data_IF_199747436464
#
_entry.id   IF_199747436464
#
_cell.length_a   1.000
_cell.length_b   1.000
_cell.length_c   1.000
_cell.angle_alpha   90.00
_cell.angle_beta   90.00
_cell.angle_gamma   90.00
#
_symmetry.space_group_name_H-M   'P 1'
#
loop_
_entity.id
_entity.type
_entity.pdbx_description
1 polymer ?
#
# COMPACT_ATOMS: atom_id res chain seq x y z
N UNK A 1 12.75 21.47 15.46
CA UNK A 1 13.01 20.82 15.68
C UNK A 1 12.05 20.03 16.76
N UNK A 2 10.89 19.52 16.68
CA UNK A 2 10.35 19.09 17.15
C UNK A 2 10.27 17.12 17.43
N UNK A 3 10.78 16.93 19.05
CA UNK A 3 11.27 15.66 19.12
C UNK A 3 10.14 14.71 19.07
N UNK A 4 10.28 13.47 18.55
CA UNK A 4 9.10 12.45 18.11
C UNK A 4 9.15 11.67 19.78
N UNK A 5 7.86 11.70 19.97
CA UNK A 5 6.96 11.91 21.10
C UNK A 5 7.74 9.74 21.71
N UNK A 6 7.56 9.96 23.00
CA UNK A 6 8.05 8.64 23.81
C UNK A 6 7.08 7.62 23.76
N UNK A 7 6.12 7.27 22.38
CA UNK A 7 5.39 5.90 22.23
C UNK A 7 5.63 4.69 21.65
N UNK A 8 7.35 4.56 21.27
CA UNK A 8 8.02 3.66 20.64
C UNK A 8 8.49 2.67 21.54
N UNK A 9 8.26 2.15 22.36
CA UNK A 9 8.87 1.16 23.39
C UNK A 9 7.59 0.35 23.31
N UNK A 10 7.64 -1.07 22.17
CA UNK A 10 7.08 -2.29 22.24
C UNK A 10 5.94 -2.74 21.12
N UNK A 11 6.05 -1.60 19.70
CA UNK A 11 5.88 -2.05 18.51
C UNK A 11 6.47 -3.37 18.18
N UNK A 12 5.70 -4.85 18.10
CA UNK A 12 6.08 -5.96 17.74
C UNK A 12 6.38 -5.92 15.89
N UNK A 13 5.64 -4.63 15.38
CA UNK A 13 5.03 -4.50 14.15
C UNK A 13 5.27 -3.56 13.33
N UNK A 14 5.73 -3.53 12.17
CA UNK A 14 6.52 -2.27 11.31
C UNK A 14 5.56 -0.93 11.52
N UNK A 15 5.91 0.14 11.32
CA UNK A 15 4.53 1.24 11.32
C UNK A 15 4.22 1.48 10.08
N UNK A 16 4.44 1.05 8.60
CA UNK A 16 3.57 0.69 8.03
C UNK A 16 2.86 -0.73 7.68
N UNK A 17 2.99 -1.57 8.70
CA UNK A 17 1.92 -2.71 8.56
C UNK A 17 0.69 -2.28 9.72
N UNK A 18 0.67 -0.84 10.27
CA UNK A 18 -0.40 0.02 10.86
C UNK A 18 -1.27 0.53 10.21
N UNK A 19 -2.77 -0.01 10.78
CA UNK A 19 -3.39 0.79 9.64
C UNK A 19 -4.16 1.81 11.04
N UNK A 20 -3.93 3.56 10.58
CA UNK A 20 -5.18 4.34 11.32
C UNK A 20 -6.44 3.85 11.99
N UNK A 21 -6.45 4.09 12.81
CA UNK A 21 -8.12 3.39 13.76
C UNK A 21 -8.79 5.07 13.18
N UNK A 22 -8.17 5.76 12.40
CA UNK A 22 -9.35 7.18 12.20
C UNK A 22 -9.69 6.65 10.45
N UNK A 23 -10.66 6.75 10.10
CA UNK A 23 -11.00 6.62 8.46
C UNK A 23 -10.19 7.73 7.54
N UNK A 24 -9.24 7.37 6.54
CA UNK A 24 -8.50 8.35 5.72
C UNK A 24 -9.22 7.81 4.63
N UNK A 25 -8.85 9.32 3.62
CA UNK A 25 -9.47 9.26 2.70
C UNK A 25 -8.27 8.32 1.39
N UNK A 26 -8.45 8.03 0.11
CA UNK A 26 -8.01 7.43 -0.90
C UNK A 26 -6.59 8.35 -1.01
N UNK A 27 -6.75 9.70 -1.44
CA UNK A 27 -5.22 10.48 -1.19
C UNK A 27 -4.23 10.33 0.24
N UNK A 28 -4.95 10.67 0.99
CA UNK A 28 -4.00 10.37 2.62
C UNK A 28 -3.57 8.96 2.72
N UNK A 29 -4.42 8.11 1.56
CA UNK A 29 -3.50 6.79 1.87
C UNK A 29 -2.57 6.58 0.84
N UNK A 30 -2.40 7.06 -0.62
CA UNK A 30 -1.77 7.07 -1.29
C UNK A 30 -0.28 7.68 -0.62
N UNK A 31 -0.20 8.45 0.18
CA UNK A 31 1.51 9.51 0.43
C UNK A 31 1.60 8.13 1.74
N UNK A 32 0.90 7.47 2.14
CA UNK A 32 1.69 6.51 3.16
C UNK A 32 2.72 5.44 3.22
N UNK A 33 3.81 5.88 3.52
CA UNK A 33 5.39 5.14 2.87
C UNK A 33 4.90 4.19 4.37
N UNK A 34 5.66 2.82 3.93
CA UNK A 34 5.70 1.94 4.48
C UNK A 34 7.60 1.76 5.02
N UNK A 35 8.10 1.86 4.05
CA UNK A 35 9.21 1.65 4.08
C UNK A 35 10.15 3.16 3.52
N UNK A 36 10.90 3.91 4.15
CA UNK A 36 11.58 4.68 3.34
C UNK A 36 13.22 4.26 3.63
N UNK A 37 14.33 3.91 2.99
CA UNK A 37 15.33 2.95 3.58
C UNK A 37 16.50 2.65 2.34
N UNK A 38 17.85 2.81 2.31
CA UNK A 38 18.98 2.63 1.70
C UNK A 38 17.87 0.88 1.98
N UNK A 39 18.31 0.25 0.79
CA UNK A 39 18.81 -1.16 0.65
C UNK A 39 20.08 -1.90 0.56
N UNK A 40 20.60 -3.20 1.37
CA UNK A 40 21.83 -3.88 1.57
C UNK A 40 22.47 -3.23 0.08
N UNK A 41 21.61 -3.27 -1.27
CA UNK A 41 22.76 -3.11 -2.34
C UNK A 41 22.89 -1.26 -2.59
N UNK A 42 22.50 -0.45 -2.10
CA UNK A 42 22.77 0.82 -1.65
C UNK A 42 22.00 1.67 -2.62
N UNK A 43 20.77 1.14 -3.21
CA UNK A 43 19.43 2.02 -3.83
C UNK A 43 18.41 2.31 -2.82
N UNK A 44 18.18 3.74 -2.82
CA UNK A 44 17.10 4.21 -1.79
C UNK A 44 15.90 3.29 -2.23
N UNK A 45 14.79 2.80 -1.69
CA UNK A 45 13.82 1.83 -1.82
C UNK A 45 12.80 2.85 -1.25
N UNK A 46 11.52 3.13 -1.30
CA UNK A 46 10.15 3.71 -0.71
C UNK A 46 9.35 3.08 -1.29
N UNK A 47 8.62 1.90 -0.43
CA UNK A 47 7.74 1.29 -0.82
C UNK A 47 6.70 1.89 -0.25
N UNK A 48 5.50 2.43 -0.69
CA UNK A 48 3.92 2.62 -0.45
C UNK A 48 3.64 1.57 0.65
N UNK A 49 2.54 2.22 1.43
CA UNK A 49 1.68 1.34 2.52
C UNK A 49 0.33 0.95 2.03
N UNK A 50 -0.05 1.77 0.77
CA UNK A 50 -1.38 1.26 0.56
C UNK A 50 -0.72 1.04 -1.64
N UNK A 51 -1.55 0.15 -2.22
CA UNK A 51 -1.87 -0.41 -3.45
C UNK A 51 -3.11 0.79 -4.01
N UNK A 52 -2.70 1.37 -5.18
CA UNK A 52 -3.69 2.09 -5.69
C UNK A 52 -4.58 0.96 -6.89
N UNK A 53 -5.67 0.93 -6.70
CA UNK A 53 -6.44 -0.31 -7.90
C UNK A 53 -7.36 0.46 -8.14
N UNK A 54 -7.60 0.17 -9.54
CA UNK A 54 -8.81 0.81 -10.54
C UNK A 54 -9.58 -0.70 -10.82
N UNK A 55 -10.94 -0.41 -10.49
CA UNK A 55 -12.11 -1.84 -10.66
C UNK A 55 -12.22 -1.54 -12.00
N UNK A 56 -13.28 -2.19 -12.33
CA UNK A 56 -13.86 -2.51 -13.38
C UNK A 56 -14.92 -1.32 -13.91
N UNK A 57 -15.69 -1.00 -12.93
CA UNK A 57 -16.60 -0.44 -12.53
C UNK A 57 -15.99 1.55 -12.44
N UNK A 58 -14.60 1.57 -12.59
CA UNK A 58 -13.80 2.86 -12.35
C UNK A 58 -13.80 3.24 -10.92
N UNK A 59 -14.14 2.49 -9.83
CA UNK A 59 -13.66 2.96 -8.81
C UNK A 59 -12.42 2.74 -8.60
N UNK A 60 -11.78 4.29 -7.70
CA UNK A 60 -10.45 3.48 -7.43
C UNK A 60 -10.08 3.45 -5.58
N UNK A 61 -9.50 2.27 -5.26
CA UNK A 61 -9.23 1.65 -4.29
C UNK A 61 -7.87 1.98 -3.57
N UNK A 62 -7.75 2.35 -2.70
CA UNK A 62 -6.36 1.90 -1.59
C UNK A 62 -6.34 0.78 -0.90
N UNK A 63 -5.55 -0.16 -1.07
CA UNK A 63 -5.82 -1.89 -0.84
C UNK A 63 -4.26 -2.06 -0.02
N UNK A 64 -4.34 -2.03 1.58
CA UNK A 64 -3.14 -1.86 2.27
C UNK A 64 -2.53 -3.78 2.36
N UNK A 65 -1.61 -3.61 2.34
CA UNK A 65 -0.28 -4.74 1.66
C UNK A 65 -0.88 -5.99 2.75
N UNK A 66 -0.77 -5.83 3.98
CA UNK A 66 -1.10 -7.31 4.89
C UNK A 66 -2.83 -7.14 4.63
N UNK A 67 -3.58 -6.36 5.20
CA UNK A 67 -4.73 -6.74 5.37
C UNK A 67 -5.78 -6.70 4.50
N UNK A 68 -5.63 -6.38 3.25
CA UNK A 68 -5.98 -6.32 2.10
C UNK A 68 -5.70 -7.56 1.13
N UNK A 69 -4.74 -8.27 1.49
CA UNK A 69 -3.86 -9.27 0.67
C UNK A 69 -4.88 -9.89 -0.31
N UNK A 70 -6.19 -10.69 0.25
CA UNK A 70 -6.76 -11.61 -0.16
C UNK A 70 -7.46 -10.85 -1.25
N UNK A 71 -7.95 -9.46 -1.17
CA UNK A 71 -8.62 -8.25 -2.62
C UNK A 71 -7.65 -8.05 -3.24
N UNK A 72 -5.98 -8.16 -2.85
CA UNK A 72 -4.83 -7.77 -3.54
C UNK A 72 -5.29 -9.26 -4.71
N UNK A 73 -5.00 -10.12 -4.43
CA UNK A 73 -4.84 -11.59 -4.76
C UNK A 73 -6.31 -12.00 -5.65
N UNK A 74 -7.33 -11.02 -5.60
CA UNK A 74 -8.56 -11.19 -6.47
C UNK A 74 -8.44 -10.17 -7.57
N UNK A 75 -8.11 -9.34 -7.43
CA UNK A 75 -7.76 -8.16 -8.28
C UNK A 75 -6.32 -8.40 -9.59
N UNK A 76 -5.52 -9.40 -8.94
CA UNK A 76 -4.37 -9.50 -9.44
C UNK A 76 -5.07 -10.82 -10.53
N UNK A 77 -5.94 -11.51 -9.82
CA UNK A 77 -6.69 -12.86 -10.65
C UNK A 77 -7.22 -12.38 -11.88
N UNK A 78 -8.25 -11.46 -11.55
CA UNK A 78 -8.98 -10.81 -12.22
C UNK A 78 -8.42 -9.57 -13.69
N UNK A 79 -7.23 -9.14 -12.68
CA UNK A 79 -6.15 -8.32 -13.91
C UNK A 79 -5.65 -9.12 -14.80
N UNK A 80 -6.35 -10.05 -15.75
CA UNK A 80 -5.66 -10.55 -17.22
C UNK A 80 -5.37 -9.38 -17.80
N UNK A 81 -3.93 -9.81 -18.58
CA UNK A 81 -3.69 -8.54 -20.01
C UNK A 81 -3.97 -9.52 -21.32
N UNK A 82 -4.05 -8.45 -22.07
CA UNK A 82 -4.04 -8.91 -23.82
C UNK A 82 -2.77 -9.13 -24.05
N UNK A 83 -2.74 -9.48 -25.38
CA UNK A 83 -1.24 -9.88 -26.18
C UNK A 83 -0.56 -8.30 -25.97
N UNK A 84 -1.31 -6.67 -25.91
CA UNK A 84 -0.69 -5.64 -25.95
C UNK A 84 0.07 -5.87 -24.25
N UNK A 85 -0.52 -6.20 -23.15
CA UNK A 85 -0.05 -6.30 -22.44
C UNK A 85 -1.29 -4.99 -21.50
N UNK A 86 -2.49 -5.11 -22.23
CA UNK A 86 -2.90 -4.17 -21.37
C UNK A 86 -4.16 -5.09 -20.34
N UNK A 87 -4.74 -4.01 -19.10
CA UNK A 87 -5.50 -4.60 -19.04
C UNK A 87 -6.75 -4.84 -18.71
N UNK A 88 -7.76 -6.26 -19.36
CA UNK A 88 -8.37 -6.29 -19.47
C UNK A 88 -9.66 -7.16 -18.64
N UNK A 89 -11.06 -6.78 -18.19
CA UNK A 89 -12.71 -7.08 -17.55
C UNK A 89 -13.43 -7.80 -18.73
N UNK A 90 -13.51 -9.35 -18.33
CA UNK A 90 -14.57 -10.35 -18.86
C UNK A 90 -14.80 -10.77 -17.90
#
# INVERSE_FOLDING_TARGET
>A
METPSKDTKNRTTNPGDTISEEPQSIEEKREQIAVDAPDITGDHIVVPTYFEVEEPDGEHKALHHVKDAEEISDVIRQSRVDENGERVWW
#
